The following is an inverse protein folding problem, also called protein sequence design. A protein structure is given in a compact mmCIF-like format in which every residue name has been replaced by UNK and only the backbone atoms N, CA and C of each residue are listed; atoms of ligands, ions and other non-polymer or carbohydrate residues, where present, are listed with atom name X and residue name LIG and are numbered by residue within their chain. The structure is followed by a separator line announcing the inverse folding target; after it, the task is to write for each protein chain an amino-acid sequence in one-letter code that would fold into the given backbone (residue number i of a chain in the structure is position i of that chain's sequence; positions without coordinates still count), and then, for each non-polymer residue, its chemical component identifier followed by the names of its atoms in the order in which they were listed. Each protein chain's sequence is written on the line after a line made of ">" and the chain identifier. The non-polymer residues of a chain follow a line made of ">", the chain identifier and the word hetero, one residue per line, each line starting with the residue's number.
data_IF_239864029052
#
_entry.id   IF_239864029052
#
_cell.length_a   1.000
_cell.length_b   1.000
_cell.length_c   1.000
_cell.angle_alpha   90.00
_cell.angle_beta   90.00
_cell.angle_gamma   90.00
#
_symmetry.space_group_name_H-M   'P 1'
#
loop_
_entity.id
_entity.type
_entity.pdbx_description
1 polymer ?
#
# COMPACT_ATOMS: atom_id res chain seq x y z
N UNK A 1 13.41 -4.49 -1.28
CA UNK A 1 12.24 -4.65 -1.46
C UNK A 1 11.85 -3.36 -0.85
N UNK A 2 10.53 -2.75 -1.44
CA UNK A 2 10.52 -1.24 -1.40
C UNK A 2 9.04 -0.97 -0.51
N UNK A 3 9.70 -0.24 0.62
CA UNK A 3 8.63 0.20 1.88
C UNK A 3 7.23 1.12 0.82
N UNK A 4 6.08 0.61 1.49
CA UNK A 4 5.14 1.46 0.77
C UNK A 4 4.70 1.52 -0.77
N UNK A 5 5.59 0.43 -1.53
CA UNK A 5 4.96 0.61 -3.03
C UNK A 5 3.77 -0.17 -3.11
N UNK A 6 2.68 0.57 -3.50
CA UNK A 6 1.72 0.16 -3.88
C UNK A 6 1.44 0.07 -5.55
N UNK A 7 1.10 -0.86 -5.81
CA UNK A 7 0.12 -0.97 -7.66
C UNK A 7 -1.28 -1.21 -7.33
N UNK A 8 -1.64 -0.23 -8.63
CA UNK A 8 -3.39 0.05 -8.43
C UNK A 8 -3.74 -0.80 -10.00
N UNK A 9 -4.44 -1.33 -10.06
CA UNK A 9 -5.32 -1.60 -11.31
C UNK A 9 -6.13 -1.36 -11.54
N UNK A 10 -6.30 -1.53 -13.11
CA UNK A 10 -7.92 -0.15 -13.80
C UNK A 10 -8.15 -1.06 -14.84
N UNK A 11 -9.76 -1.42 -15.15
CA UNK A 11 -9.92 -2.23 -16.51
C UNK A 11 -9.55 -3.74 -16.56
N UNK A 12 -9.72 -4.15 -15.43
CA UNK A 12 -9.31 -5.57 -15.23
C UNK A 12 -10.91 -6.63 -15.00
N UNK A 13 -10.60 -7.76 -15.67
CA UNK A 13 -11.88 -8.60 -15.36
C UNK A 13 -11.82 -8.98 -13.94
N UNK A 14 -13.74 -8.92 -13.46
CA UNK A 14 -13.72 -9.30 -12.39
C UNK A 14 -13.75 -10.91 -11.97
N UNK A 15 -14.02 -11.65 -13.21
CA UNK A 15 -14.12 -13.34 -12.88
C UNK A 15 -13.16 -13.93 -12.39
N UNK A 16 -12.77 -15.49 -12.35
CA UNK A 16 -11.86 -16.00 -11.97
C UNK A 16 -10.43 -15.72 -12.99
N UNK A 17 -9.25 -15.52 -12.39
CA UNK A 17 -8.10 -14.69 -13.02
C UNK A 17 -6.80 -15.32 -12.05
N UNK A 18 -5.95 -15.08 -12.72
CA UNK A 18 -4.77 -15.07 -11.65
C UNK A 18 -4.72 -13.96 -10.48
N UNK A 19 -5.09 -12.83 -11.12
CA UNK A 19 -5.51 -11.70 -9.82
C UNK A 19 -6.58 -11.79 -9.15
N UNK A 20 -7.47 -12.19 -9.15
CA UNK A 20 -8.06 -12.76 -8.15
C UNK A 20 -7.64 -14.00 -7.12
N UNK A 21 -7.04 -14.59 -7.85
CA UNK A 21 -6.39 -15.77 -7.10
C UNK A 21 -5.29 -14.85 -6.17
N UNK A 22 -4.47 -14.30 -6.55
CA UNK A 22 -3.28 -13.35 -6.18
C UNK A 22 -3.92 -12.76 -4.53
N UNK A 23 -5.11 -11.68 -5.14
CA UNK A 23 -6.07 -11.17 -3.92
C UNK A 23 -6.58 -12.58 -2.74
N UNK A 24 -6.96 -13.15 -3.66
CA UNK A 24 -7.39 -13.86 -2.43
C UNK A 24 -6.02 -14.58 -1.65
N UNK A 25 -5.03 -15.10 -2.03
CA UNK A 25 -4.04 -15.46 -1.21
C UNK A 25 -3.57 -14.32 -0.47
N UNK A 26 -3.42 -12.99 -0.97
CA UNK A 26 -2.95 -11.86 -0.17
C UNK A 26 -3.65 -11.71 0.82
N UNK A 27 -5.21 -11.78 1.18
CA UNK A 27 -6.18 -12.01 2.29
C UNK A 27 -5.65 -13.21 3.20
N UNK A 28 -5.31 -14.06 2.44
CA UNK A 28 -4.88 -15.44 3.40
C UNK A 28 -3.69 -15.32 4.26
N UNK A 29 -2.85 -14.30 3.41
CA UNK A 29 -1.55 -14.07 4.13
C UNK A 29 -1.66 -12.85 5.38
N UNK A 30 -2.45 -11.68 5.01
CA UNK A 30 -2.61 -10.82 5.84
C UNK A 30 -3.68 -11.75 6.87
N UNK A 31 -4.60 -12.67 6.70
CA UNK A 31 -5.02 -12.82 7.86
C UNK A 31 -4.13 -13.91 9.18
N UNK A 32 -2.78 -14.54 8.28
CA UNK A 32 -2.39 -15.27 9.39
C UNK A 32 -1.11 -14.25 9.80
N UNK A 33 -0.75 -13.34 9.30
CA UNK A 33 0.15 -11.97 9.72
C UNK A 33 -0.43 -11.23 10.98
N UNK A 34 -1.60 -11.62 11.60
CA UNK A 34 -2.26 -10.58 12.76
C UNK A 34 -1.66 -11.88 13.89
N UNK A 35 -1.53 -13.24 13.92
CA UNK A 35 -0.66 -14.00 14.94
C UNK A 35 0.36 -13.88 15.08
N UNK A 36 1.37 -13.71 14.28
CA UNK A 36 3.07 -13.52 14.12
C UNK A 36 3.23 -12.01 14.67
N UNK A 37 1.92 -11.24 14.37
CA UNK A 37 2.38 -10.09 15.16
C UNK A 37 1.71 -10.06 16.77
N UNK A 38 0.96 -10.71 16.98
CA UNK A 38 0.39 -10.84 18.47
C UNK A 38 1.79 -12.05 18.85
N UNK A 39 2.63 -13.01 18.58
CA UNK A 39 3.73 -13.58 18.95
C UNK A 39 4.60 -12.24 19.57
N UNK A 40 4.59 -11.46 18.26
CA UNK A 40 6.00 -10.84 18.33
C UNK A 40 5.51 -9.57 19.17
N UNK A 41 4.50 -9.23 19.68
CA UNK A 41 3.77 -8.32 20.85
C UNK A 41 4.09 -9.32 22.08
N UNK A 42 3.83 -10.05 22.46
CA UNK A 42 4.30 -10.70 23.52
C UNK A 42 5.29 -11.61 23.66
N UNK A 43 6.33 -11.26 22.93
CA UNK A 43 7.94 -11.55 23.08
C UNK A 43 8.72 -10.03 23.87
N UNK A 44 7.44 -8.60 23.44
CA UNK A 44 7.73 -7.81 23.68
C UNK A 44 7.14 -7.45 25.44
N UNK A 45 6.18 -8.19 25.77
CA UNK A 45 5.68 -7.94 27.18
C UNK A 45 4.19 -7.51 26.79
N UNK A 46 4.22 -7.71 25.83
CA UNK A 46 2.44 -6.46 25.62
C UNK A 46 1.42 -7.91 24.94
N UNK A 47 0.93 -8.42 26.31
CA UNK A 47 -0.14 -9.09 26.11
C UNK A 47 -1.38 -8.44 25.57
N UNK A 48 -2.23 -8.49 24.72
CA UNK A 48 -3.48 -7.97 24.42
C UNK A 48 -4.40 -9.14 23.71
N UNK A 49 -5.59 -8.71 23.91
CA UNK A 49 -6.49 -9.78 23.37
C UNK A 49 -6.98 -9.44 21.85
N UNK A 50 -6.38 -11.07 21.27
CA UNK A 50 -6.75 -10.24 19.91
C UNK A 50 -8.23 -10.18 19.08
N UNK A 51 -9.02 -11.04 19.90
CA UNK A 51 -10.57 -10.51 19.61
C UNK A 51 -10.83 -9.05 19.66
N UNK A 52 -10.48 -8.22 20.62
CA UNK A 52 -10.55 -6.89 20.38
C UNK A 52 -9.87 -6.20 19.34
N UNK A 53 -8.50 -6.48 18.95
CA UNK A 53 -7.95 -5.94 17.75
C UNK A 53 -9.15 -6.30 16.52
N UNK A 54 -9.74 -7.68 16.84
CA UNK A 54 -10.82 -8.09 15.25
C UNK A 54 -11.86 -7.28 15.22
N UNK A 55 -12.76 -7.13 16.41
CA UNK A 55 -13.76 -6.08 16.36
C UNK A 55 -13.60 -4.70 16.36
N UNK A 56 -12.14 -4.43 16.28
CA UNK A 56 -12.33 -2.87 15.39
C UNK A 56 -12.21 -3.27 14.07
N UNK A 57 -11.50 -4.12 13.66
CA UNK A 57 -11.75 -4.33 12.43
C UNK A 57 -13.27 -4.61 11.91
N UNK A 58 -14.09 -4.89 12.72
CA UNK A 58 -15.60 -4.75 12.14
C UNK A 58 -15.49 -5.78 10.66
N UNK A 59 -14.69 -7.31 11.00
CA UNK A 59 -14.92 -8.18 10.26
C UNK A 59 -13.83 -7.63 8.84
N UNK A 60 -13.51 -6.30 8.55
CA UNK A 60 -12.50 -5.94 7.66
C UNK A 60 -11.12 -6.68 8.16
N UNK A 61 -9.98 -6.06 7.16
CA UNK A 61 -8.77 -6.76 7.49
C UNK A 61 -7.94 -5.72 8.21
N UNK A 62 -7.14 -6.61 9.38
CA UNK A 62 -7.00 -6.04 10.69
C UNK A 62 -5.48 -5.48 10.32
N UNK A 63 -5.34 -4.33 10.71
CA UNK A 63 -3.92 -3.26 10.64
C UNK A 63 -3.75 -2.65 12.03
N UNK A 64 -2.06 -2.57 11.67
CA UNK A 64 -1.66 -1.55 12.55
C UNK A 64 -2.34 -0.52 13.51
N UNK A 65 -3.13 -0.03 12.75
CA UNK A 65 -3.97 0.83 13.80
C UNK A 65 -4.91 0.17 14.51
N UNK A 66 -5.52 -0.88 14.62
CA UNK A 66 -6.17 -1.66 14.99
C UNK A 66 -5.69 -2.36 16.95
N UNK A 67 -4.41 -3.10 16.35
CA UNK A 67 -3.45 -3.11 17.41
C UNK A 67 -2.82 -1.89 18.27
N UNK A 68 -2.31 -0.74 17.35
CA UNK A 68 -2.42 0.56 18.30
C UNK A 68 -3.21 0.91 19.18
N UNK A 69 -4.65 0.73 18.69
CA UNK A 69 -5.47 1.47 19.66
C UNK A 69 -5.88 0.62 20.91
N UNK A 70 -5.66 -0.90 20.85
CA UNK A 70 -6.16 -1.92 21.77
C UNK A 70 -4.81 -1.75 22.88
N UNK A 71 -3.52 -1.40 22.50
CA UNK A 71 -2.39 -1.35 23.13
C UNK A 71 -2.46 -0.23 23.82
N UNK A 72 -2.97 0.77 23.22
CA UNK A 72 -3.45 2.40 23.71
C UNK A 72 -4.25 1.51 25.33
N UNK A 73 -5.50 1.00 24.69
CA UNK A 73 -6.80 0.53 25.78
C UNK A 73 -6.12 -0.23 26.74
N UNK A 74 -5.18 -1.05 26.99
CA UNK A 74 -4.59 -1.91 28.11
C UNK A 74 -3.70 -1.16 28.43
N UNK A 75 -3.15 0.10 28.45
CA UNK A 75 -2.49 1.12 29.00
C UNK A 75 -0.64 0.85 28.63
N UNK A 76 -0.44 -0.25 28.20
CA UNK A 76 1.05 -0.22 27.39
C UNK A 76 1.55 1.02 26.90
N UNK A 77 0.58 1.92 26.35
CA UNK A 77 0.89 2.98 25.41
C UNK A 77 0.15 4.18 26.00
N UNK A 78 0.35 5.41 26.20
CA UNK A 78 0.10 6.71 26.09
C UNK A 78 -1.17 6.62 24.73
N UNK A 79 -0.71 6.67 23.84
CA UNK A 79 -1.16 7.28 22.47
C UNK A 79 -0.88 6.14 21.66
N UNK A 80 -1.74 5.99 20.13
CA UNK A 80 -1.46 5.72 19.13
C UNK A 80 0.04 5.54 18.93
N UNK A 81 -0.03 7.19 18.37
CA UNK A 81 1.25 7.25 18.20
C UNK A 81 3.15 6.71 18.25
N UNK A 82 3.20 6.37 20.25
CA UNK A 82 3.65 5.84 20.54
C UNK A 82 3.81 3.98 20.72
N UNK A 83 2.82 4.05 20.35
CA UNK A 83 2.21 2.46 20.05
C UNK A 83 2.73 1.87 18.58
N UNK A 84 3.12 2.84 17.85
CA UNK A 84 3.65 2.56 16.53
C UNK A 84 5.61 3.15 17.19
N UNK A 85 6.09 3.58 17.26
CA UNK A 85 7.15 4.16 17.63
C UNK A 85 7.82 3.25 18.49
N UNK A 86 7.45 2.38 19.52
CA UNK A 86 7.62 1.05 20.53
C UNK A 86 7.65 -0.24 19.35
N UNK A 87 6.80 0.03 19.15
CA UNK A 87 6.62 -2.32 18.40
C UNK A 87 5.81 -1.84 17.04
N UNK A 88 4.97 -1.10 16.52
CA UNK A 88 4.25 -1.35 15.37
C UNK A 88 4.87 -0.59 13.85
N UNK A 89 6.30 0.17 14.08
CA UNK A 89 6.98 0.66 13.11
C UNK A 89 8.58 0.38 13.38
N UNK A 90 8.68 -0.37 13.70
CA UNK A 90 10.14 -0.96 14.42
C UNK A 90 10.72 -1.93 13.21
N UNK A 91 11.88 -2.04 12.72
CA UNK A 91 12.64 -2.91 11.68
C UNK A 91 12.37 -4.78 11.97
N UNK A 92 12.56 -4.89 13.25
CA UNK A 92 11.91 -6.36 13.56
C UNK A 92 10.13 -6.15 13.22
N UNK A 93 9.64 -5.56 13.43
CA UNK A 93 8.06 -5.59 13.03
C UNK A 93 8.21 -5.91 11.54
N UNK A 94 9.30 -4.30 11.15
CA UNK A 94 8.93 -4.25 9.08
C UNK A 94 9.30 -5.70 8.47
N UNK A 95 10.20 -6.70 9.48
CA UNK A 95 10.54 -8.06 9.19
C UNK A 95 9.47 -8.77 8.79
N UNK A 96 8.89 -8.83 9.76
CA UNK A 96 7.59 -9.84 10.43
C UNK A 96 6.64 -9.38 9.24
N UNK A 97 6.63 -8.18 8.96
CA UNK A 97 4.95 -7.24 8.17
C UNK A 97 5.90 -7.67 6.24
N UNK A 98 6.76 -7.64 5.68
CA UNK A 98 7.50 -8.12 4.78
C UNK A 98 6.81 -9.31 4.60
N UNK A 99 7.58 -10.13 5.20
CA UNK A 99 7.07 -12.11 4.72
C UNK A 99 5.60 -12.39 4.45
N UNK A 100 4.82 -11.28 4.29
CA UNK A 100 3.63 -11.13 3.87
C UNK A 100 2.82 -10.40 2.69
N UNK A 101 4.01 -9.36 2.41
CA UNK A 101 3.86 -8.89 1.08
C UNK A 101 4.03 -9.39 0.02
N UNK A 102 3.77 -9.26 -1.61
CA UNK A 102 3.68 -9.74 -2.72
C UNK A 102 4.08 -8.91 -3.03
N UNK A 103 5.83 -9.67 -4.42
CA UNK A 103 6.93 -8.32 -5.02
C UNK A 103 6.22 -7.66 -6.22
N UNK A 104 6.31 -6.79 -6.45
CA UNK A 104 5.50 -5.66 -7.30
C UNK A 104 5.59 -6.72 -8.84
N UNK A 105 7.09 -7.07 -9.10
CA UNK A 105 6.41 -7.80 -10.68
C UNK A 105 5.28 -9.11 -10.37
N UNK A 106 5.24 -9.58 -9.35
CA UNK A 106 3.93 -10.69 -9.32
C UNK A 106 2.74 -9.70 -9.36
N UNK A 107 2.58 -8.45 -8.52
CA UNK A 107 1.59 -7.82 -8.86
C UNK A 107 1.14 -7.43 -9.97
N UNK A 108 2.45 -6.74 -10.92
CA UNK A 108 2.08 -5.80 -12.38
C UNK A 108 1.56 -7.15 -12.97
N UNK A 109 2.35 -8.52 -12.92
CA UNK A 109 1.86 -9.67 -13.87
C UNK A 109 0.31 -10.28 -13.98
N UNK A 110 -0.28 -10.05 -12.77
CA UNK A 110 -1.72 -10.14 -12.04
C UNK A 110 -2.61 -9.19 -13.05
N UNK A 111 -2.52 -8.32 -12.94
CA UNK A 111 -3.28 -7.15 -13.53
C UNK A 111 -2.82 -7.26 -14.85
N UNK A 112 -2.24 -7.41 -15.29
CA UNK A 112 -1.85 -7.68 -17.13
C UNK A 112 -2.59 -8.92 -17.44
N UNK A 113 -2.11 -9.89 -16.62
CA UNK A 113 -3.00 -11.26 -17.03
C UNK A 113 -4.56 -11.37 -16.66
N UNK A 114 -5.14 -10.38 -16.10
CA UNK A 114 -6.75 -10.29 -16.06
C UNK A 114 -6.83 -8.86 -16.97
N UNK A 115 -5.79 -8.74 -17.88
CA UNK A 115 -6.43 -8.14 -19.23
C UNK A 115 -6.51 -6.09 -18.31
N UNK A 116 -5.97 -6.25 -17.55
CA UNK A 116 -6.07 -4.93 -16.83
C UNK A 116 -4.50 -3.69 -17.21
N UNK A 117 -4.42 -3.13 -16.47
CA UNK A 117 -3.67 -2.06 -16.80
C UNK A 117 -3.02 -1.36 -15.10
N UNK A 118 -1.93 -1.71 -15.16
CA UNK A 118 -1.28 -1.89 -13.72
C UNK A 118 -0.66 -0.07 -13.76
N UNK A 119 -0.74 0.50 -12.52
CA UNK A 119 0.05 1.90 -12.08
C UNK A 119 0.22 2.20 -10.60
N UNK A 120 1.74 2.77 -11.34
CA UNK A 120 2.46 3.27 -9.11
C UNK A 120 1.97 3.84 -8.74
N UNK A 121 1.52 3.37 -7.90
CA UNK A 121 0.68 4.71 -6.70
C UNK A 121 1.81 5.33 -5.91
N UNK A 122 1.32 6.87 -5.72
CA UNK A 122 1.70 7.94 -5.12
C UNK A 122 3.61 7.23 -4.69
N UNK A 123 4.51 7.94 -5.59
CA UNK A 123 5.80 7.33 -5.83
C UNK A 123 6.25 8.39 -4.29
N UNK A 124 5.85 8.66 -3.69
CA UNK A 124 6.78 9.99 -2.73
C UNK A 124 6.66 9.23 -1.41
N UNK A 125 5.25 7.72 -1.28
CA UNK A 125 5.42 7.42 0.14
C UNK A 125 6.68 6.56 -0.06
N UNK A 126 7.30 6.10 -0.79
CA UNK A 126 8.12 4.73 -0.89
C UNK A 126 9.36 6.03 -0.27
N UNK A 127 9.78 6.78 -0.01
CA UNK A 127 10.66 7.74 0.27
C UNK A 127 12.10 7.69 -0.44
N UNK A 128 12.35 7.26 -1.71
CA UNK A 128 13.71 7.01 -2.55
C UNK A 128 14.09 8.46 -2.92
N UNK A 129 15.02 8.40 -3.06
CA UNK A 129 15.89 9.32 -4.33
C UNK A 129 15.46 9.41 -5.39
N UNK A 130 16.00 9.98 -6.06
CA UNK A 130 15.45 10.46 -7.93
C UNK A 130 16.02 9.42 -8.67
N UNK A 131 17.06 8.96 -8.37
CA UNK A 131 18.07 7.60 -8.89
C UNK A 131 17.54 6.65 -9.04
N UNK A 132 17.22 6.46 -7.72
CA UNK A 132 16.41 5.30 -6.90
C UNK A 132 14.97 4.88 -7.62
N UNK A 133 14.39 5.86 -7.65
CA UNK A 133 13.24 5.57 -7.97
C UNK A 133 13.32 5.52 -9.82
N UNK A 134 13.97 6.20 -10.32
CA UNK A 134 13.68 6.30 -11.82
C UNK A 134 14.36 4.55 -11.85
N UNK A 135 15.27 4.03 -11.19
CA UNK A 135 15.90 2.58 -11.47
C UNK A 135 14.51 2.17 -11.21
N UNK A 136 13.84 1.68 -10.43
CA UNK A 136 12.66 1.19 -10.53
C UNK A 136 11.64 1.02 -11.19
N UNK A 137 11.07 2.55 -11.46
CA UNK A 137 10.35 2.96 -12.53
C UNK A 137 10.19 2.14 -13.64
N UNK A 138 11.43 1.88 -13.74
CA UNK A 138 12.00 1.63 -15.31
C UNK A 138 12.14 0.09 -15.26
N UNK A 139 12.70 -1.04 -14.16
CA UNK A 139 12.67 -1.91 -13.95
C UNK A 139 11.18 -2.19 -13.88
N UNK A 140 9.58 -1.73 -13.15
CA UNK A 140 8.42 -1.67 -13.34
C UNK A 140 8.06 -1.78 -14.70
N UNK A 141 8.72 -0.75 -15.36
CA UNK A 141 7.95 -0.68 -16.98
C UNK A 141 8.78 -2.01 -17.90
N UNK A 142 9.67 -2.71 -16.75
CA UNK A 142 10.11 -3.81 -17.75
C UNK A 142 9.24 -5.26 -17.42
N UNK A 143 8.20 -5.12 -16.24
CA UNK A 143 7.39 -6.37 -15.93
C UNK A 143 6.32 -5.66 -16.83
N UNK A 144 5.86 -4.55 -17.43
CA UNK A 144 4.69 -4.30 -18.05
C UNK A 144 3.79 -2.97 -17.24
N UNK A 145 4.55 -2.58 -16.63
CA UNK A 145 3.78 -1.03 -15.49
C UNK A 145 3.33 -0.25 -16.78
N UNK A 146 2.17 0.26 -16.81
CA UNK A 146 1.33 0.95 -17.70
C UNK A 146 1.64 2.18 -17.58
N UNK A 147 1.35 2.84 -16.26
CA UNK A 147 1.18 4.26 -15.90
C UNK A 147 1.90 4.73 -14.39
N UNK A 148 2.22 5.58 -14.09
CA UNK A 148 2.58 6.45 -13.00
C UNK A 148 1.42 7.13 -12.32
N UNK A 149 1.11 7.46 -10.99
CA UNK A 149 -0.02 8.30 -10.65
C UNK A 149 1.27 9.83 -10.13
N UNK A 150 1.39 10.72 -11.08
CA UNK A 150 1.49 11.87 -11.32
C UNK A 150 1.06 13.11 -10.08
N UNK A 151 -0.53 12.66 -10.20
CA UNK A 151 -1.43 13.54 -9.89
C UNK A 151 -1.98 13.60 -8.59
N UNK A 152 -1.13 13.76 -7.12
CA UNK A 152 -1.54 13.35 -6.15
C UNK A 152 -1.64 14.94 -4.98
N UNK A 153 -2.59 14.66 -4.23
CA UNK A 153 -2.55 16.15 -3.18
C UNK A 153 -1.36 15.88 -2.26
N UNK A 154 -0.71 15.44 -2.26
CA UNK A 154 0.32 15.61 -1.17
C UNK A 154 2.06 15.41 -1.87
N UNK A 155 1.75 15.49 -2.75
CA UNK A 155 3.18 15.80 -4.25
C UNK A 155 3.52 17.17 -4.29
N UNK A 156 4.69 17.30 -4.20
CA UNK A 156 5.22 18.41 -3.90
C UNK A 156 5.09 19.21 -5.53
N UNK A 157 5.40 20.24 -6.19
CA UNK A 157 5.71 20.49 -7.66
C UNK A 157 6.74 20.31 -8.26
N UNK A 158 7.50 19.57 -7.39
CA UNK A 158 8.97 19.48 -7.68
C UNK A 158 8.89 17.35 -8.01
N UNK A 159 8.35 16.80 -7.17
CA UNK A 159 7.77 15.85 -7.09
C UNK A 159 6.95 15.32 -8.27
N UNK A 160 5.63 16.06 -8.41
CA UNK A 160 5.11 16.29 -10.01
C UNK A 160 6.15 16.08 -10.88
N UNK A 161 6.50 17.05 -11.22
CA UNK A 161 7.70 17.23 -12.24
C UNK A 161 8.61 16.08 -12.33
N UNK A 162 9.19 15.73 -11.65
CA UNK A 162 9.85 14.46 -11.74
C UNK A 162 9.06 13.15 -12.00
N UNK A 163 7.73 12.86 -11.40
CA UNK A 163 7.00 12.21 -12.10
C UNK A 163 6.44 11.95 -13.46
N UNK A 164 6.40 12.92 -13.74
CA UNK A 164 5.76 13.35 -15.55
C UNK A 164 6.94 12.96 -16.29
N UNK A 165 8.39 13.32 -15.93
CA UNK A 165 9.53 13.42 -16.39
C UNK A 165 9.80 11.25 -16.57
N UNK A 166 9.60 10.88 -15.30
CA UNK A 166 9.51 9.73 -15.61
C UNK A 166 8.22 9.07 -16.56
N UNK A 167 7.18 9.33 -16.60
CA UNK A 167 6.24 9.05 -16.99
C UNK A 167 6.95 8.95 -19.14
N UNK A 168 6.84 10.51 -19.28
CA UNK A 168 7.95 10.35 -20.58
C UNK A 168 9.16 9.59 -20.60
N UNK A 169 9.98 9.39 -19.51
CA UNK A 169 11.22 8.56 -19.90
C UNK A 169 10.72 6.94 -20.35
N UNK A 170 9.79 6.61 -19.43
CA UNK A 170 9.33 4.93 -19.37
C UNK A 170 7.94 4.73 -20.51
N UNK A 171 7.87 5.68 -21.56
CA UNK A 171 6.92 5.33 -22.03
C UNK A 171 5.28 5.30 -21.06
N UNK A 172 4.88 5.45 -20.16
CA UNK A 172 3.99 5.39 -19.46
C UNK A 172 2.83 6.39 -19.50
N UNK A 173 1.92 5.76 -19.04
CA UNK A 173 0.84 6.48 -18.94
C UNK A 173 0.47 7.47 -17.81
N UNK A 174 -0.30 8.92 -17.41
CA UNK A 174 -0.30 8.79 -16.47
C UNK A 174 -1.86 9.05 -15.49
N UNK A 175 -1.01 8.92 -14.42
CA UNK A 175 -2.60 8.77 -13.75
C UNK A 175 -2.79 9.78 -12.32
N UNK A 176 -3.64 10.17 -11.49
CA UNK A 176 -3.92 10.34 -10.30
C UNK A 176 -5.23 9.64 -9.78
N UNK A 177 -4.53 10.54 -8.12
CA UNK A 177 -5.84 10.04 -7.33
C UNK A 177 -5.72 11.17 -5.79
N UNK A 178 -6.64 10.36 -4.93
CA UNK A 178 -6.69 11.02 -3.70
C UNK A 178 -5.63 10.62 -2.87
N UNK A 179 -6.09 9.65 -2.88
CA UNK A 179 -5.48 7.85 -1.84
C UNK A 179 -6.95 8.26 -0.65
N UNK A 180 -7.95 8.80 -1.13
CA UNK A 180 -9.10 8.64 0.12
C UNK A 180 -9.64 7.59 0.94
N UNK A 181 -9.40 7.62 2.05
CA UNK A 181 -9.66 6.46 2.55
C UNK A 181 -10.84 6.46 4.07
N UNK A 182 -11.73 7.52 3.82
CA UNK A 182 -12.40 8.08 4.64
C UNK A 182 -12.04 8.89 5.61
N UNK A 183 -13.35 9.80 5.71
CA UNK A 183 -13.00 11.19 7.18
C UNK A 183 -12.56 10.88 7.83
N UNK A 184 -12.98 9.64 8.62
CA UNK A 184 -12.19 8.96 9.87
C UNK A 184 -10.67 9.06 9.96
N UNK A 185 -10.03 8.66 8.58
CA UNK A 185 -8.43 7.87 8.57
C UNK A 185 -7.96 9.18 8.06
N UNK A 186 -8.59 9.82 7.12
CA UNK A 186 -7.60 10.81 6.19
C UNK A 186 -8.54 12.11 6.28
N UNK A 187 -8.94 12.76 7.46
CA UNK A 187 -9.91 14.23 7.64
C UNK A 187 -9.65 14.76 6.64
N UNK A 188 -8.11 15.38 5.90
CA UNK A 188 -7.63 16.48 5.34
C UNK A 188 -7.51 15.89 3.97
N UNK A 189 -7.95 14.78 3.58
CA UNK A 189 -7.71 14.55 2.24
C UNK A 189 -9.31 14.50 1.58
N UNK A 190 -9.77 14.65 0.58
CA UNK A 190 -11.15 14.51 0.13
C UNK A 190 -11.04 13.86 -1.41
N UNK A 191 -12.14 13.21 -1.90
CA UNK A 191 -12.25 13.18 -3.49
C UNK A 191 -12.19 13.93 -3.98
N UNK A 192 -10.68 13.36 -4.65
CA UNK A 192 -10.27 14.56 -6.28
C UNK A 192 -11.09 14.27 -7.38
N UNK A 193 -11.64 15.60 -7.59
CA UNK A 193 -12.14 15.31 -8.95
C UNK A 193 -10.72 16.28 -9.33
N UNK A 194 -10.36 15.01 -10.67
CA UNK A 194 -9.05 15.58 -11.69
C UNK A 194 -9.76 15.48 -12.99
N UNK A 195 -9.56 16.68 -13.88
CA UNK A 195 -9.59 15.88 -15.00
C UNK A 195 -8.26 15.74 -15.91
N UNK A 196 -8.22 14.41 -16.01
CA UNK A 196 -7.36 13.53 -17.13
C UNK A 196 -7.67 12.85 -18.45
N UNK A 197 -6.64 12.87 -19.34
CA UNK A 197 -7.33 11.91 -20.50
C UNK A 197 -7.06 10.60 -19.89
N UNK A 198 -8.42 9.69 -19.78
CA UNK A 198 -7.54 8.25 -19.26
C UNK A 198 -8.36 7.39 -20.33
N UNK A 199 -8.76 7.71 -21.93
CA UNK A 199 -9.05 7.09 -22.81
C UNK A 199 -7.98 5.42 -22.98
N UNK A 200 -6.71 5.50 -22.50
CA UNK A 200 -5.94 4.11 -22.56
C UNK A 200 -6.24 3.31 -21.66
N UNK A 201 -7.48 3.62 -20.74
CA UNK A 201 -8.05 2.92 -19.73
C UNK A 201 -8.95 1.93 -20.32
N UNK A 202 -9.82 2.33 -21.93
CA UNK A 202 -10.70 1.83 -22.48
C UNK A 202 -9.94 0.72 -23.11
#
# INVERSE_FOLDING_TARGET
>A
EYRNLHILGYSFSTGPSPLSNLCQEMRGRRNRRKYEIMDYLRSKGVDIPLEEVEALASGGVVGRPHFAQVIVRHGYAAANHEAFDRWLDTEEFQEINNRFKVDARTCVEAVKAAGGKASLAHPYQMKLEDEALSALVGELAGYGLDAIECYYPRHTAAQQTLYLRLAEKYGLHITGGSDFHGERVKPDIQLAALELELEWLL
#
